data_IF_827142899567
#
_entry.id   IF_827142899567
#
_cell.length_a   1.000
_cell.length_b   1.000
_cell.length_c   1.000
_cell.angle_alpha   90.00
_cell.angle_beta   90.00
_cell.angle_gamma   90.00
#
_symmetry.space_group_name_H-M   'P 1'
#
loop_
_entity.id
_entity.type
_entity.pdbx_description
1 polymer ?
#
# COMPACT_ATOMS: atom_id res chain seq x y z
N UNK A 1 -13.68 7.91 20.93
CA UNK A 1 -14.24 6.64 20.08
C UNK A 1 -12.37 6.32 19.58
N UNK A 2 -12.10 5.09 19.77
CA UNK A 2 -11.29 4.28 19.29
C UNK A 2 -10.71 4.00 18.36
N UNK A 3 -11.81 4.59 17.08
CA UNK A 3 -11.79 3.90 15.96
C UNK A 3 -10.55 4.28 15.29
N UNK A 4 -9.43 5.15 15.30
CA UNK A 4 -7.94 5.54 15.26
C UNK A 4 -6.84 4.19 15.27
N UNK A 5 -7.78 3.23 16.24
CA UNK A 5 -6.76 2.21 16.70
C UNK A 5 -6.84 1.37 15.57
N UNK A 6 -8.05 1.06 14.65
CA UNK A 6 -8.25 0.29 13.68
C UNK A 6 -8.79 0.44 12.39
N UNK A 7 -7.74 1.35 11.45
CA UNK A 7 -8.23 1.62 10.37
C UNK A 7 -9.02 0.88 8.99
N UNK A 8 -8.99 -0.14 9.79
CA UNK A 8 -9.51 -1.19 8.57
C UNK A 8 -10.64 -2.13 9.01
N UNK A 9 -10.82 -1.82 10.25
CA UNK A 9 -12.45 -2.45 10.67
C UNK A 9 -13.47 -2.05 10.11
N UNK A 10 -14.28 -3.00 9.86
CA UNK A 10 -15.87 -2.69 9.60
C UNK A 10 -16.49 -2.20 10.31
N UNK A 11 -17.80 -1.51 10.05
CA UNK A 11 -18.72 -0.95 10.97
C UNK A 11 -19.36 -2.27 12.15
N UNK A 12 -19.56 -3.12 11.46
CA UNK A 12 -20.09 -4.47 12.23
C UNK A 12 -19.16 -5.10 13.38
N UNK A 13 -17.32 -4.85 13.07
CA UNK A 13 -16.49 -5.12 13.39
C UNK A 13 -16.45 -3.97 15.03
N UNK A 14 -16.32 -2.75 14.76
CA UNK A 14 -16.67 -1.45 15.55
C UNK A 14 -17.70 -1.60 16.55
N UNK A 15 -18.88 -2.21 16.23
CA UNK A 15 -19.97 -2.32 16.72
C UNK A 15 -20.05 -3.47 17.99
N UNK A 16 -19.20 -4.36 17.71
CA UNK A 16 -19.22 -5.48 18.52
C UNK A 16 -18.16 -5.03 19.50
N UNK A 17 -17.32 -4.82 18.95
CA UNK A 17 -16.06 -4.12 20.28
C UNK A 17 -16.76 -3.28 21.11
N UNK A 18 -17.34 -2.06 20.11
CA UNK A 18 -17.51 -1.51 21.42
C UNK A 18 -18.85 -1.56 22.18
N UNK A 19 -19.79 -2.50 21.82
CA UNK A 19 -21.19 -3.70 21.95
C UNK A 19 -20.25 -4.51 23.87
N UNK A 20 -18.80 -5.29 23.62
CA UNK A 20 -18.24 -5.75 24.32
C UNK A 20 -18.05 -5.02 25.77
N UNK A 21 -17.05 -3.89 25.11
CA UNK A 21 -16.64 -3.14 26.07
C UNK A 21 -17.22 -2.24 26.87
N UNK A 22 -18.87 -1.78 26.20
CA UNK A 22 -19.74 -0.74 26.99
C UNK A 22 -20.83 -1.77 27.64
N UNK A 23 -21.21 -2.79 26.84
CA UNK A 23 -22.24 -3.40 27.57
C UNK A 23 -23.74 -3.05 27.02
N UNK A 24 -23.56 -2.06 25.87
CA UNK A 24 -24.45 -1.02 25.40
C UNK A 24 -24.91 -1.81 24.11
N UNK A 25 -26.04 -2.13 23.63
CA UNK A 25 -26.74 -2.37 22.15
C UNK A 25 -26.60 -1.25 21.59
N UNK A 26 -25.69 -1.02 20.46
CA UNK A 26 -25.36 0.16 19.52
C UNK A 26 -26.08 -0.46 18.14
N UNK A 27 -26.48 0.54 17.23
CA UNK A 27 -26.93 0.33 15.98
C UNK A 27 -25.68 0.83 15.28
N UNK A 28 -25.14 0.00 13.60
CA UNK A 28 -24.56 0.24 13.00
C UNK A 28 -24.89 1.89 12.26
N UNK A 29 -25.57 2.46 12.54
CA UNK A 29 -26.11 3.90 11.92
C UNK A 29 -25.54 4.60 12.76
N UNK A 30 -25.95 4.44 14.11
CA UNK A 30 -25.35 5.05 15.29
C UNK A 30 -23.82 4.98 15.21
N UNK A 31 -22.91 4.25 14.99
CA UNK A 31 -21.42 3.79 14.77
C UNK A 31 -21.22 4.62 13.37
N UNK A 32 -21.84 4.53 12.18
CA UNK A 32 -21.53 5.18 11.22
C UNK A 32 -21.34 7.04 11.19
N UNK A 33 -22.80 7.04 11.97
CA UNK A 33 -22.97 8.73 11.59
C UNK A 33 -22.16 9.28 13.48
N UNK A 34 -21.46 8.74 14.07
CA UNK A 34 -20.36 8.51 14.53
C UNK A 34 -19.40 8.91 14.23
N UNK A 35 -18.45 8.26 13.52
CA UNK A 35 -17.45 8.32 12.27
C UNK A 35 -17.59 9.28 11.69
N UNK A 36 -18.40 9.43 10.87
CA UNK A 36 -18.90 10.79 9.87
C UNK A 36 -18.34 11.92 10.69
N UNK A 37 -19.66 12.23 11.79
CA UNK A 37 -19.22 13.72 13.05
C UNK A 37 -17.99 13.74 13.33
N UNK A 38 -16.82 12.75 13.38
CA UNK A 38 -15.61 12.53 13.35
C UNK A 38 -14.56 13.01 12.12
N UNK A 39 -15.45 13.14 11.18
CA UNK A 39 -14.57 13.39 10.19
C UNK A 39 -13.74 11.86 9.27
N UNK A 40 -14.39 10.56 10.18
CA UNK A 40 -13.59 9.38 9.12
C UNK A 40 -14.36 8.82 8.34
N UNK A 41 -14.13 8.75 7.31
CA UNK A 41 -14.79 7.77 6.05
C UNK A 41 -13.80 6.74 5.51
N UNK A 42 -14.53 5.51 5.23
CA UNK A 42 -14.06 4.54 4.22
C UNK A 42 -13.74 4.67 2.97
N UNK A 43 -11.91 4.25 3.32
CA UNK A 43 -10.90 4.29 2.31
C UNK A 43 -10.11 3.05 1.09
N UNK A 44 -10.51 2.43 0.15
CA UNK A 44 -9.63 1.13 -0.08
C UNK A 44 -8.15 1.66 -0.12
N UNK A 45 -7.30 0.77 0.69
CA UNK A 45 -6.04 0.28 1.07
C UNK A 45 -5.26 0.48 -0.51
N UNK A 46 -4.54 1.35 -0.32
CA UNK A 46 -3.44 1.28 -1.54
C UNK A 46 -3.20 0.17 -2.13
N UNK A 47 -3.26 -0.68 -3.63
CA UNK A 47 -1.94 -1.63 -3.79
C UNK A 47 -0.55 -1.73 -3.58
N UNK A 48 -0.09 -2.20 -3.21
CA UNK A 48 1.75 -1.89 -3.27
C UNK A 48 2.40 -3.15 -3.06
N UNK A 49 2.91 -3.45 -4.09
CA UNK A 49 3.94 -4.74 -3.79
C UNK A 49 4.62 -4.93 -2.48
N UNK A 50 4.52 -5.92 -1.32
CA UNK A 50 4.91 -6.29 -0.58
C UNK A 50 6.70 -5.73 -0.22
N UNK A 51 7.43 -4.81 0.42
CA UNK A 51 8.19 -4.60 0.20
C UNK A 51 9.27 -5.22 1.43
N UNK A 52 10.31 -6.44 1.34
CA UNK A 52 10.78 -7.25 2.25
C UNK A 52 12.02 -6.43 3.16
N UNK A 53 12.25 -6.51 4.51
CA UNK A 53 13.03 -5.53 5.24
C UNK A 53 14.20 -5.00 4.35
N UNK A 54 14.96 -6.21 3.50
CA UNK A 54 16.22 -6.16 2.81
C UNK A 54 15.73 -5.16 1.86
N UNK A 55 14.76 -4.70 1.35
CA UNK A 55 14.25 -4.22 -0.06
C UNK A 55 14.31 -2.51 0.98
N UNK A 56 13.40 -2.51 1.80
CA UNK A 56 13.60 -1.39 2.95
C UNK A 56 14.77 -0.72 3.16
N UNK A 57 15.32 -1.44 3.76
CA UNK A 57 16.61 -1.15 4.13
C UNK A 57 17.75 -0.47 3.16
N UNK A 58 18.01 -1.40 1.86
CA UNK A 58 18.05 -0.45 0.68
C UNK A 58 17.58 0.75 0.04
N UNK A 59 16.74 0.66 0.07
CA UNK A 59 15.44 1.85 -0.67
C UNK A 59 15.64 2.98 0.01
N UNK A 60 15.87 3.05 1.64
CA UNK A 60 15.95 3.91 2.17
C UNK A 60 17.91 4.71 2.51
N UNK A 61 18.79 3.96 2.31
CA UNK A 61 19.52 4.11 2.81
C UNK A 61 20.18 4.92 0.96
N UNK A 62 19.97 4.49 -0.05
CA UNK A 62 19.96 4.99 -1.42
C UNK A 62 19.45 6.40 -1.41
N UNK A 63 17.61 6.48 -0.73
CA UNK A 63 17.14 7.86 -0.84
C UNK A 63 17.78 8.66 0.26
N UNK A 64 18.27 8.55 1.06
CA UNK A 64 19.44 9.25 1.87
C UNK A 64 20.64 9.71 1.52
N UNK A 65 21.35 8.64 0.91
CA UNK A 65 22.53 9.49 -0.07
C UNK A 65 22.21 10.20 -0.95
N UNK A 66 21.17 10.16 -1.92
CA UNK A 66 20.93 10.72 -2.79
C UNK A 66 19.87 12.29 -2.79
N UNK A 67 19.56 12.56 -1.40
CA UNK A 67 18.62 13.39 -0.92
C UNK A 67 18.60 14.78 -1.48
N UNK A 68 20.03 15.01 -1.15
CA UNK A 68 20.62 15.97 -2.01
C UNK A 68 21.23 16.86 -3.17
N UNK A 69 21.29 15.45 -3.66
CA UNK A 69 21.56 15.78 -5.32
C UNK A 69 21.08 17.06 -6.03
N UNK A 70 21.50 17.39 -6.31
CA UNK A 70 21.19 18.49 -7.66
C UNK A 70 20.75 17.76 -9.10
N UNK A 71 20.31 18.85 -10.09
CA UNK A 71 20.01 18.73 -11.48
C UNK A 71 21.23 18.34 -12.40
N UNK A 72 22.38 18.78 -11.70
CA UNK A 72 23.98 18.50 -12.20
C UNK A 72 23.94 16.84 -12.05
N UNK A 73 23.64 16.52 -11.06
CA UNK A 73 24.27 15.23 -10.54
C UNK A 73 23.11 14.43 -11.20
N UNK A 74 21.85 14.37 -11.18
CA UNK A 74 21.17 13.30 -12.08
C UNK A 74 21.59 13.45 -13.55
N UNK A 75 21.65 14.45 -14.14
CA UNK A 75 21.72 14.84 -15.61
C UNK A 75 22.62 13.71 -16.32
N UNK A 76 23.30 13.12 -15.68
CA UNK A 76 24.30 11.87 -16.03
C UNK A 76 23.76 10.76 -16.33
N UNK A 77 22.80 10.85 -15.61
CA UNK A 77 22.07 9.16 -15.11
C UNK A 77 21.27 8.88 -16.26
N UNK A 78 21.48 7.64 -17.17
CA UNK A 78 20.48 7.09 -17.60
C UNK A 78 19.70 5.97 -16.70
N UNK A 79 18.55 5.80 -16.92
CA UNK A 79 17.54 4.84 -16.44
C UNK A 79 17.14 4.26 -17.37
N UNK A 80 17.18 2.76 -17.06
CA UNK A 80 16.78 1.49 -18.46
C UNK A 80 16.23 0.79 -17.75
N UNK A 81 15.06 0.37 -18.01
CA UNK A 81 13.74 -0.87 -17.51
C UNK A 81 13.20 -1.61 -19.03
N UNK A 82 13.00 -2.75 -18.81
CA UNK A 82 12.33 -3.35 -19.61
C UNK A 82 11.16 -3.88 -19.07
N UNK A 83 9.99 -3.74 -20.40
CA UNK A 83 8.26 -3.61 -20.07
C UNK A 83 8.54 -4.87 -20.89
N UNK A 84 7.90 -6.04 -20.41
CA UNK A 84 7.20 -7.69 -20.99
C UNK A 84 6.26 -6.88 -21.85
N UNK A 85 5.37 -6.91 -23.04
CA UNK A 85 5.02 -7.23 -23.42
C UNK A 85 3.58 -8.18 -23.81
N UNK A 86 2.63 -8.41 -23.16
CA UNK A 86 2.03 -9.68 -23.70
C UNK A 86 2.14 -9.47 -24.80
N UNK A 87 2.10 -11.25 -25.46
CA UNK A 87 1.92 -11.84 -27.05
C UNK A 87 3.32 -11.45 -27.30
N UNK A 88 4.20 -11.61 -26.92
CA UNK A 88 5.80 -11.88 -27.84
C UNK A 88 6.43 -13.20 -27.18
N UNK A 89 5.40 -14.02 -27.34
CA UNK A 89 5.94 -15.72 -27.07
C UNK A 89 7.24 -15.44 -27.86
N UNK A 90 8.46 -15.61 -27.32
CA UNK A 90 9.86 -16.21 -27.73
C UNK A 90 9.59 -17.52 -27.72
N UNK A 91 8.79 -18.13 -27.98
CA UNK A 91 8.68 -19.62 -27.96
C UNK A 91 8.94 -20.44 -29.30
N UNK A 92 10.09 -19.97 -30.25
CA UNK A 92 10.12 -20.76 -31.13
C UNK A 92 11.73 -21.16 -30.60
N UNK A 93 12.26 -22.36 -30.41
CA UNK A 93 13.37 -22.84 -30.64
C UNK A 93 14.46 -23.16 -31.64
N UNK A 94 15.17 -22.16 -32.37
CA UNK A 94 16.02 -22.03 -33.28
C UNK A 94 16.48 -23.39 -33.15
N UNK A 95 16.31 -24.09 -33.87
CA UNK A 95 17.11 -25.86 -34.25
C UNK A 95 18.49 -25.34 -35.30
N UNK A 96 19.30 -25.32 -34.64
CA UNK A 96 20.45 -25.77 -35.77
C UNK A 96 21.28 -26.51 -35.30
N UNK A 97 21.38 -28.32 -35.17
CA UNK A 97 22.19 -28.84 -35.54
C UNK A 97 22.98 -29.28 -37.23
N UNK A 98 24.05 -29.28 -36.70
CA UNK A 98 24.91 -29.12 -37.63
C UNK A 98 26.38 -29.03 -37.57
#
# INVERSE_FOLDING_TARGET
MQAHRHPFWSVTQLQNDLRHATGTRISTETVRGRLHEAGLSSRAPAIRVPLTQQHRRGRLAWAQQHARWTVAEWTPVLFTDVKVLPGNDRSSPESVET
#
